data_IF_050968900382
#
_entry.id   IF_050968900382
#
_cell.length_a   1.000
_cell.length_b   1.000
_cell.length_c   1.000
_cell.angle_alpha   90.00
_cell.angle_beta   90.00
_cell.angle_gamma   90.00
#
_symmetry.space_group_name_H-M   'P 1'
#
loop_
_entity.id
_entity.type
_entity.pdbx_description
1 polymer ?
#
# COMPACT_ATOMS: atom_id res chain seq x y z
N UNK A 1 -1.04 34.32 7.15
CA UNK A 1 -0.81 32.83 6.33
C UNK A 1 -1.75 32.29 6.34
N UNK A 2 -1.64 31.56 7.84
CA UNK A 2 -2.58 30.27 8.61
C UNK A 2 -4.19 30.91 7.76
N UNK A 3 -4.48 31.93 8.61
CA UNK A 3 -5.62 32.65 8.81
C UNK A 3 -6.03 32.32 6.76
N UNK A 4 -5.28 33.16 6.04
CA UNK A 4 -5.48 33.69 4.94
C UNK A 4 -6.11 32.06 4.26
N UNK A 5 -5.27 30.94 4.38
CA UNK A 5 -5.20 29.99 3.90
C UNK A 5 -6.64 28.94 4.36
N UNK A 6 -6.92 29.49 5.91
CA UNK A 6 -7.98 28.32 5.74
C UNK A 6 -9.22 29.00 5.21
N UNK A 7 -9.23 30.30 5.24
CA UNK A 7 -10.44 31.22 4.54
C UNK A 7 -10.61 30.60 3.08
N UNK A 8 -9.55 30.54 2.26
CA UNK A 8 -9.48 30.49 0.75
C UNK A 8 -10.06 29.22 0.92
N UNK A 9 -9.99 27.74 1.50
CA UNK A 9 -10.06 26.23 1.63
C UNK A 9 -11.26 26.19 2.14
N UNK A 10 -11.88 27.37 3.06
CA UNK A 10 -13.36 27.27 3.40
C UNK A 10 -13.90 28.02 2.58
N UNK A 11 -13.83 29.02 1.83
CA UNK A 11 -14.47 29.44 0.57
C UNK A 11 -14.93 28.63 -0.70
N UNK A 12 -13.35 28.25 -0.76
CA UNK A 12 -13.34 27.34 -2.34
C UNK A 12 -14.34 26.13 -1.38
N UNK A 13 -14.86 25.53 -1.01
CA UNK A 13 -15.25 24.18 0.01
C UNK A 13 -17.01 24.65 -0.24
N UNK A 14 -17.19 26.34 0.02
CA UNK A 14 -18.39 26.51 -0.10
C UNK A 14 -18.72 27.05 -1.27
N UNK A 15 -18.04 27.63 -2.35
CA UNK A 15 -18.81 27.85 -3.58
C UNK A 15 -18.29 26.53 -4.64
N UNK A 16 -17.70 25.56 -4.09
CA UNK A 16 -17.71 24.22 -5.07
C UNK A 16 -19.27 23.63 -4.69
N UNK A 17 -19.72 23.80 -3.19
CA UNK A 17 -21.12 23.28 -2.89
C UNK A 17 -22.40 23.63 -3.57
N UNK A 18 -22.09 25.02 -3.60
CA UNK A 18 -23.04 25.91 -4.03
C UNK A 18 -22.86 26.33 -5.87
N UNK A 19 -22.51 26.18 -6.49
CA UNK A 19 -21.97 26.35 -7.79
C UNK A 19 -22.46 24.99 -8.20
N UNK A 20 -21.86 23.47 -7.80
CA UNK A 20 -21.24 22.79 -8.72
C UNK A 20 -23.26 22.13 -8.80
N UNK A 21 -23.38 21.72 -10.35
CA UNK A 21 -24.60 20.70 -10.22
C UNK A 21 -24.59 19.23 -9.43
N UNK A 22 -25.77 19.36 -9.08
CA UNK A 22 -25.87 18.24 -8.06
C UNK A 22 -26.79 16.89 -8.82
N UNK A 23 -26.50 15.82 -9.21
CA UNK A 23 -27.16 14.89 -9.84
C UNK A 23 -26.86 13.62 -9.00
N UNK A 24 -27.61 13.39 -7.49
CA UNK A 24 -26.98 12.68 -7.02
C UNK A 24 -27.76 10.67 -8.02
N UNK A 25 -27.33 10.18 -7.65
CA UNK A 25 -27.63 8.74 -8.21
C UNK A 25 -26.96 7.70 -7.13
N UNK A 26 -27.72 6.22 -7.23
CA UNK A 26 -27.30 4.89 -6.48
C UNK A 26 -25.75 4.84 -6.71
N UNK A 27 -25.97 4.58 -8.14
CA UNK A 27 -24.27 4.34 -8.76
C UNK A 27 -23.40 5.14 -8.61
N UNK A 28 -23.56 6.52 -8.18
CA UNK A 28 -22.64 7.01 -8.08
C UNK A 28 -22.24 7.57 -6.56
N UNK A 29 -22.97 7.21 -5.73
CA UNK A 29 -22.57 6.95 -4.06
C UNK A 29 -21.95 6.02 -3.92
N UNK A 30 -22.07 4.74 -5.10
CA UNK A 30 -21.32 3.35 -4.09
C UNK A 30 -19.84 3.79 -4.48
N UNK A 31 -18.92 2.64 -3.63
CA UNK A 31 -17.91 2.77 -4.16
C UNK A 31 -17.21 1.85 -5.21
N UNK A 32 -16.30 2.62 -5.58
CA UNK A 32 -15.67 2.05 -7.00
C UNK A 32 -14.65 0.72 -6.55
N UNK A 33 -15.55 -0.21 -7.45
CA UNK A 33 -15.20 -1.75 -7.87
C UNK A 33 -14.77 -2.02 -9.19
N UNK A 34 -13.82 -1.08 -10.19
CA UNK A 34 -13.65 -1.59 -11.28
C UNK A 34 -15.21 -1.93 -11.89
N UNK A 35 -15.97 -0.97 -12.44
CA UNK A 35 -17.13 -1.49 -12.65
C UNK A 35 -18.57 -2.70 -12.91
N UNK A 36 -18.30 -3.50 -10.76
CA UNK A 36 -18.79 -4.11 -10.82
C UNK A 36 -19.58 -3.53 -9.60
N UNK A 37 -20.91 -3.96 -9.45
CA UNK A 37 -21.39 -3.51 -8.07
C UNK A 37 -21.06 -3.98 -6.83
N UNK A 38 -20.72 -3.51 -5.72
CA UNK A 38 -20.12 -3.31 -4.55
C UNK A 38 -20.97 -4.84 -3.97
N UNK A 39 -20.73 -5.97 -3.88
CA UNK A 39 -21.11 -6.55 -3.72
C UNK A 39 -20.62 -7.76 -1.73
N UNK A 40 -19.46 -6.75 -1.67
CA UNK A 40 -18.66 -7.54 0.02
C UNK A 40 -18.04 -6.02 0.53
N UNK A 41 -18.53 -6.36 1.77
CA UNK A 41 -17.59 -5.31 2.73
C UNK A 41 -16.44 -5.01 2.40
N UNK A 42 -15.92 -4.16 3.07
CA UNK A 42 -14.28 -3.68 2.48
C UNK A 42 -13.75 -5.04 3.61
N UNK A 43 -12.53 -5.81 3.39
CA UNK A 43 -12.01 -6.71 4.15
C UNK A 43 -11.64 -6.06 5.78
N UNK A 44 -12.18 -6.62 6.54
CA UNK A 44 -12.20 -6.14 8.42
C UNK A 44 -10.91 -5.80 8.64
N UNK A 45 -9.86 -7.29 8.01
CA UNK A 45 -8.21 -7.21 8.47
C UNK A 45 -7.20 -6.72 7.04
N UNK A 46 -7.17 -5.46 7.28
CA UNK A 46 -5.75 -4.77 6.21
C UNK A 46 -4.51 -5.39 7.34
N UNK A 47 -3.55 -5.93 6.70
CA UNK A 47 -2.05 -6.56 7.15
C UNK A 47 -0.93 -4.98 7.06
N UNK A 48 -0.66 -4.51 8.48
CA UNK A 48 -0.28 -2.86 8.82
C UNK A 48 1.14 -3.84 8.48
N UNK A 49 1.47 -3.94 6.91
CA UNK A 49 3.44 -3.74 6.88
C UNK A 49 4.04 -2.47 7.04
N UNK A 50 3.04 -1.54 7.57
CA UNK A 50 4.14 -0.01 7.88
C UNK A 50 4.30 0.30 9.27
N UNK A 51 3.62 -0.89 9.87
CA UNK A 51 3.54 -0.48 11.52
C UNK A 51 5.20 -0.18 11.88
N UNK A 52 6.15 -0.95 11.58
CA UNK A 52 7.41 -0.98 11.80
C UNK A 52 7.73 0.51 11.70
N UNK A 53 7.68 1.02 10.31
CA UNK A 53 8.21 1.80 9.70
C UNK A 53 7.56 3.15 10.68
N UNK A 54 6.48 3.46 10.62
CA UNK A 54 5.61 4.05 11.78
C UNK A 54 6.42 4.32 13.43
N UNK A 55 6.61 3.08 13.80
CA UNK A 55 6.99 2.83 15.10
C UNK A 55 8.59 3.78 15.46
N UNK A 56 9.72 3.48 14.25
CA UNK A 56 11.01 4.21 13.83
C UNK A 56 10.87 5.92 13.53
N UNK A 57 9.87 6.16 12.90
CA UNK A 57 9.14 7.63 12.80
C UNK A 57 8.83 8.09 13.87
N UNK A 58 8.56 7.28 14.98
CA UNK A 58 7.84 8.36 16.42
C UNK A 58 9.16 8.52 17.28
N UNK A 59 10.06 7.53 17.27
CA UNK A 59 11.33 7.45 17.89
C UNK A 59 12.32 8.70 17.22
N UNK A 60 12.03 8.81 16.13
CA UNK A 60 12.81 9.80 15.34
C UNK A 60 12.75 11.23 15.56
N UNK A 61 10.92 11.41 15.04
CA UNK A 61 10.14 12.53 15.38
C UNK A 61 10.31 13.03 17.49
N UNK A 62 10.89 12.38 17.77
CA UNK A 62 11.04 12.23 19.26
C UNK A 62 12.40 12.64 19.30
N UNK A 63 12.95 12.14 18.94
CA UNK A 63 14.92 12.55 18.69
C UNK A 63 14.91 14.14 18.17
N UNK A 64 14.09 14.35 17.38
CA UNK A 64 14.04 16.03 16.73
C UNK A 64 13.29 16.92 17.73
N UNK A 65 12.27 16.85 18.49
CA UNK A 65 11.95 17.46 19.60
C UNK A 65 12.84 17.74 19.89
N UNK A 66 13.92 17.08 20.78
CA UNK A 66 15.04 17.69 21.57
C UNK A 66 15.97 18.26 21.37
N UNK A 67 16.50 18.05 19.96
CA UNK A 67 17.41 18.78 19.14
C UNK A 67 16.67 20.55 18.90
N UNK A 68 15.17 20.63 18.71
CA UNK A 68 15.10 21.76 18.77
C UNK A 68 15.46 22.77 19.86
N UNK A 69 15.39 22.75 20.81
CA UNK A 69 15.48 23.46 22.50
C UNK A 69 17.21 23.53 21.82
N UNK A 70 18.03 22.87 22.03
CA UNK A 70 19.28 22.25 22.00
C UNK A 70 19.91 23.20 21.06
N UNK A 71 19.15 23.65 19.90
CA UNK A 71 19.23 24.52 18.56
C UNK A 71 19.22 26.14 18.95
N UNK A 72 18.19 26.20 19.70
CA UNK A 72 18.06 27.57 20.02
C UNK A 72 18.83 28.26 20.65
N UNK A 73 19.57 27.03 22.04
CA UNK A 73 20.33 28.15 23.21
C UNK A 73 21.64 27.39 22.43
N UNK A 74 22.19 26.93 21.54
CA UNK A 74 23.43 26.56 20.99
C UNK A 74 24.93 27.21 21.65
N UNK A 75 24.31 28.19 21.20
CA UNK A 75 25.50 29.32 21.45
C UNK A 75 26.11 29.63 22.89
N UNK A 76 24.83 29.25 23.94
CA UNK A 76 24.94 29.70 25.48
C UNK A 76 25.69 28.52 26.01
N UNK A 77 24.98 27.05 25.58
CA UNK A 77 25.62 26.07 25.88
C UNK A 77 26.95 25.29 25.65
N UNK A 78 27.80 25.57 24.89
CA UNK A 78 28.62 25.51 23.58
C UNK A 78 29.10 24.36 23.69
N UNK A 79 30.31 23.99 24.01
CA UNK A 79 30.83 22.72 23.74
C UNK A 79 30.18 21.39 24.11
N UNK A 80 29.59 21.99 25.66
CA UNK A 80 29.20 20.86 26.66
C UNK A 80 28.07 20.85 26.26
N UNK A 81 26.92 21.36 25.55
CA UNK A 81 25.49 21.39 24.78
C UNK A 81 25.67 20.41 23.34
N UNK A 82 27.00 20.93 22.77
CA UNK A 82 27.54 19.92 21.78
C UNK A 82 28.02 18.16 22.20
N UNK A 83 28.06 18.18 22.94
CA UNK A 83 28.46 16.45 23.29
C UNK A 83 27.35 16.47 24.30
N UNK A 84 26.59 16.93 24.32
CA UNK A 84 25.44 16.39 25.33
C UNK A 84 24.49 15.80 23.74
N UNK A 85 24.31 16.33 23.31
CA UNK A 85 23.61 15.81 22.05
C UNK A 85 23.87 15.29 20.97
N UNK A 86 25.15 14.95 20.77
CA UNK A 86 25.72 13.85 20.18
C UNK A 86 26.15 12.86 20.86
N UNK A 87 26.50 12.75 22.04
CA UNK A 87 26.17 11.53 23.09
C UNK A 87 24.59 10.98 22.81
N UNK A 88 23.41 12.12 23.05
CA UNK A 88 21.96 11.25 22.93
C UNK A 88 21.78 11.07 21.29
N UNK A 89 21.79 11.44 20.37
CA UNK A 89 21.80 11.41 19.25
C UNK A 89 22.50 9.91 18.55
N UNK A 90 23.61 9.56 18.68
CA UNK A 90 24.38 8.60 18.82
C UNK A 90 23.29 7.01 19.63
N UNK A 91 23.18 7.54 20.91
CA UNK A 91 22.25 6.12 21.87
C UNK A 91 21.27 6.13 21.01
N UNK A 92 20.61 6.77 20.10
CA UNK A 92 19.01 6.44 19.21
C UNK A 92 19.18 6.06 18.25
N UNK A 93 20.16 6.87 17.21
CA UNK A 93 20.96 5.76 16.55
C UNK A 93 21.23 4.66 16.05
N UNK A 94 21.76 4.46 17.14
CA UNK A 94 22.34 3.14 17.47
C UNK A 94 21.33 2.11 17.39
N UNK A 95 19.98 2.39 18.22
CA UNK A 95 18.66 1.33 17.94
C UNK A 95 18.29 1.07 16.90
N UNK A 96 18.19 2.67 16.02
CA UNK A 96 17.40 2.64 14.62
C UNK A 96 18.54 1.37 13.40
N UNK A 97 19.56 2.17 13.82
CA UNK A 97 20.68 0.79 12.99
C UNK A 97 20.63 -0.31 13.25
N UNK A 98 20.19 -1.26 14.47
CA UNK A 98 19.89 -2.34 14.50
C UNK A 98 18.36 -2.85 14.01
N UNK A 99 17.52 -1.92 14.50
CA UNK A 99 16.26 -2.29 13.76
C UNK A 99 16.41 -2.54 12.45
N UNK A 100 17.08 -1.31 11.26
CA UNK A 100 17.71 -1.62 9.89
C UNK A 100 18.21 -3.00 9.71
N UNK A 101 18.50 -3.37 10.18
CA UNK A 101 19.39 -4.34 10.21
C UNK A 101 18.61 -5.85 10.79
N UNK A 102 17.62 -5.71 11.78
CA UNK A 102 16.77 -6.50 11.57
C UNK A 102 15.56 -6.75 10.22
N UNK A 103 15.99 -5.99 9.29
CA UNK A 103 15.12 -5.76 8.30
C UNK A 103 13.54 -5.07 8.67
N UNK A 104 13.64 -3.99 9.14
CA UNK A 104 12.72 -3.31 9.68
C UNK A 104 11.61 -2.95 8.71
N UNK A 105 12.61 -2.54 7.44
CA UNK A 105 11.91 -1.95 6.41
C UNK A 105 11.99 -2.92 5.08
N UNK A 106 11.70 -4.25 5.77
CA UNK A 106 11.48 -5.23 4.66
C UNK A 106 10.26 -5.65 4.09
N UNK A 107 9.08 -4.54 3.31
CA UNK A 107 7.83 -4.52 2.70
C UNK A 107 7.28 -6.67 2.23
N UNK A 108 8.44 -6.87 1.40
CA UNK A 108 8.01 -7.89 0.95
C UNK A 108 7.66 -9.34 1.39
N UNK A 109 6.82 -10.23 0.70
CA UNK A 109 6.71 -11.75 1.30
C UNK A 109 8.34 -12.07 0.96
N UNK A 110 8.61 -12.81 1.69
CA UNK A 110 10.28 -13.26 1.53
C UNK A 110 9.56 -14.45 0.68
N UNK A 111 9.88 -14.69 -0.49
CA UNK A 111 9.40 -15.29 -1.91
C UNK A 111 9.81 -16.43 -1.30
N UNK A 112 9.31 -17.48 -0.66
CA UNK A 112 9.63 -18.82 -0.88
C UNK A 112 9.19 -19.50 -2.20
N UNK A 113 10.17 -20.15 -3.17
CA UNK A 113 10.18 -20.30 -4.10
C UNK A 113 9.41 -21.48 -3.96
N UNK A 114 8.23 -21.99 -3.47
CA UNK A 114 7.89 -23.56 -3.43
C UNK A 114 8.09 -23.59 -4.92
N UNK A 115 8.94 -24.19 -5.50
CA UNK A 115 8.78 -24.92 -6.75
C UNK A 115 7.24 -25.84 -6.90
N UNK A 116 6.42 -25.14 -7.07
CA UNK A 116 5.37 -25.77 -7.50
C UNK A 116 5.66 -26.45 -9.01
N UNK A 117 5.45 -27.79 -9.06
CA UNK A 117 5.79 -29.05 -10.25
C UNK A 117 4.65 -27.97 -11.24
N UNK A 118 5.07 -27.62 -12.11
CA UNK A 118 3.82 -27.20 -13.04
C UNK A 118 2.94 -28.16 -14.02
N UNK A 119 3.51 -29.62 -13.61
CA UNK A 119 2.72 -30.97 -14.08
C UNK A 119 2.36 -31.79 -13.05
N UNK A 120 1.00 -31.55 -12.87
CA UNK A 120 0.11 -32.87 -12.23
C UNK A 120 0.17 -34.19 -12.33
N UNK A 121 1.11 -35.00 -11.41
CA UNK A 121 1.38 -36.36 -11.45
C UNK A 121 0.75 -37.03 -12.34
N UNK A 122 -0.71 -36.97 -12.37
CA UNK A 122 -1.96 -37.39 -12.95
C UNK A 122 -1.78 -36.76 -14.17
N UNK A 123 -1.61 -35.99 -14.91
CA UNK A 123 -1.45 -35.50 -16.38
C UNK A 123 -0.94 -36.58 -17.35
N UNK A 124 -1.77 -36.85 -17.95
CA UNK A 124 -2.07 -38.03 -18.98
C UNK A 124 -2.44 -37.37 -20.32
N UNK A 125 -1.95 -37.83 -21.26
CA UNK A 125 -2.47 -37.45 -22.89
C UNK A 125 -4.12 -37.86 -22.87
N UNK A 126 -4.57 -38.66 -22.09
CA UNK A 126 -6.01 -38.62 -22.05
C UNK A 126 -6.73 -37.55 -21.32
N UNK A 127 -6.47 -37.13 -20.05
CA UNK A 127 -7.59 -35.65 -19.55
C UNK A 127 -6.63 -34.41 -20.71
N UNK A 128 -5.89 -34.39 -21.53
CA UNK A 128 -5.65 -33.07 -22.09
C UNK A 128 -6.25 -32.72 -23.32
N UNK A 129 -6.44 -33.87 -23.94
CA UNK A 129 -7.46 -33.90 -25.61
C UNK A 129 -8.80 -34.25 -25.96
N UNK A 130 -9.64 -33.73 -25.11
CA UNK A 130 -11.15 -33.52 -25.35
C UNK A 130 -11.21 -34.58 -26.98
N UNK A 131 -11.73 -35.45 -26.71
CA UNK A 131 -11.98 -36.07 -28.34
C UNK A 131 -12.80 -35.70 -28.64
N UNK A 132 -12.87 -34.40 -29.53
CA UNK A 132 -13.64 -33.89 -30.34
C UNK A 132 -14.66 -35.32 -31.10
N UNK A 133 -15.92 -35.27 -30.74
CA UNK A 133 -16.52 -35.93 -31.59
C UNK A 133 -16.63 -35.68 -33.19
N UNK A 134 -16.70 -36.91 -33.80
CA UNK A 134 -16.49 -37.16 -35.18
C UNK A 134 -18.37 -36.87 -35.67
N UNK A 135 -19.08 -36.72 -34.64
CA UNK A 135 -20.48 -36.19 -35.37
C UNK A 135 -20.62 -35.23 -35.48
N UNK A 136 -21.60 -35.54 -37.08
CA UNK A 136 -21.48 -34.52 -38.09
C UNK A 136 -21.10 -34.38 -39.24
N UNK A 137 -20.07 -35.29 -39.79
CA UNK A 137 -19.54 -35.46 -40.76
C UNK A 137 -20.88 -36.02 -41.40
N UNK A 138 -21.02 -35.43 -43.14
CA UNK A 138 -21.40 -36.29 -43.80
C UNK A 138 -20.27 -36.82 -44.98
N UNK A 139 -20.13 -38.15 -45.22
CA UNK A 139 -19.45 -38.92 -46.21
C UNK A 139 -20.49 -38.19 -47.43
N UNK A 140 -19.72 -38.12 -48.76
CA UNK A 140 -20.27 -37.57 -49.77
C UNK A 140 -20.52 -39.46 -50.57
N UNK A 141 -21.03 -39.49 -50.24
CA UNK A 141 -21.19 -41.08 -50.74
C UNK A 141 -22.98 -41.03 -51.66
N UNK A 142 -23.83 -40.61 -52.10
CA UNK A 142 -25.07 -40.45 -52.12
C UNK A 142 -25.55 -39.32 -53.45
N UNK A 143 -24.73 -39.03 -54.26
CA UNK A 143 -25.06 -38.12 -55.61
C UNK A 143 -24.41 -38.88 -56.53
N UNK A 144 -24.93 -40.01 -56.85
CA UNK A 144 -24.80 -40.60 -58.43
C UNK A 144 -25.47 -42.03 -58.10
N UNK A 145 -26.83 -41.71 -58.70
CA UNK A 145 -27.52 -43.08 -59.44
C UNK A 145 -29.19 -42.35 -59.36
#
# INVERSE_FOLDING_TARGET
>A
MFILAILFAGISLIASKLLAPRRPTASKEEPYECGIASTQDPPERFPVRFFLVGMIFIVFDVEIIFMYPWATVFREIGLFGFVAILIFSFAVFESFLYVIGNGALEWGPRKKIERQDIVSPSRTIHSTIRRVGLEGRVTPEGEAA
#
